data_IF_448577915756
#
_entry.id   IF_448577915756
#
_cell.length_a   1.000
_cell.length_b   1.000
_cell.length_c   1.000
_cell.angle_alpha   90.00
_cell.angle_beta   90.00
_cell.angle_gamma   90.00
#
_symmetry.space_group_name_H-M   'P 1'
#
loop_
_entity.id
_entity.type
_entity.pdbx_description
1 polymer ?
#
# COMPACT_ATOMS: atom_id res chain seq x y z
N UNK A 1 -9.95 -22.29 -28.63
CA UNK A 1 -8.67 -22.67 -28.57
C UNK A 1 -8.49 -22.88 -26.44
N UNK A 2 -9.17 -21.71 -26.26
CA UNK A 2 -8.91 -21.68 -24.84
C UNK A 2 -9.58 -22.55 -24.38
N UNK A 3 -10.98 -22.36 -24.45
CA UNK A 3 -11.44 -23.69 -23.97
C UNK A 3 -11.19 -25.12 -23.55
N UNK A 4 -10.81 -25.68 -24.61
CA UNK A 4 -10.12 -27.24 -24.98
C UNK A 4 -9.04 -27.34 -23.83
N UNK A 5 -8.54 -25.92 -23.94
CA UNK A 5 -6.92 -26.44 -22.89
C UNK A 5 -7.16 -26.21 -21.11
N UNK A 6 -8.50 -25.31 -20.75
CA UNK A 6 -8.88 -24.99 -19.74
C UNK A 6 -9.62 -26.74 -19.36
N UNK A 7 -9.85 -27.35 -20.40
CA UNK A 7 -10.63 -29.24 -20.12
C UNK A 7 -9.24 -29.88 -20.43
N UNK A 8 -8.43 -29.73 -20.72
CA UNK A 8 -7.02 -30.49 -21.01
C UNK A 8 -6.19 -31.00 -19.94
N UNK A 9 -6.22 -32.57 -19.30
CA UNK A 9 -5.31 -32.61 -18.00
C UNK A 9 -3.57 -31.86 -18.56
N UNK A 10 -3.21 -31.96 -17.29
CA UNK A 10 -1.34 -31.81 -16.83
C UNK A 10 -1.22 -30.35 -17.80
N UNK A 11 -2.34 -29.39 -18.15
CA UNK A 11 -1.79 -27.78 -18.53
C UNK A 11 -0.63 -27.36 -17.17
N UNK A 12 -0.01 -26.34 -17.79
CA UNK A 12 0.72 -25.59 -16.87
C UNK A 12 -0.36 -24.55 -16.14
N UNK A 13 -0.03 -23.96 -14.63
CA UNK A 13 -0.36 -23.25 -14.21
C UNK A 13 -0.50 -21.61 -15.18
N UNK A 14 0.63 -21.35 -15.80
CA UNK A 14 0.65 -20.17 -16.53
C UNK A 14 -0.52 -20.06 -17.69
N UNK A 15 -1.03 -21.49 -18.17
CA UNK A 15 -1.45 -21.73 -19.69
C UNK A 15 -3.24 -22.02 -18.87
N UNK A 16 -3.43 -22.11 -17.74
CA UNK A 16 -4.71 -22.19 -17.02
C UNK A 16 -5.10 -20.91 -16.87
N UNK A 17 -4.34 -19.84 -16.07
CA UNK A 17 -4.46 -18.64 -15.65
C UNK A 17 -5.15 -17.55 -16.67
N UNK A 18 -3.86 -17.67 -17.93
CA UNK A 18 -4.07 -17.25 -19.18
C UNK A 18 -5.73 -17.44 -19.94
N UNK A 19 -5.90 -18.57 -19.83
CA UNK A 19 -6.96 -19.27 -20.30
C UNK A 19 -8.30 -18.40 -19.64
N UNK A 20 -8.25 -18.50 -17.99
CA UNK A 20 -9.08 -17.84 -17.40
C UNK A 20 -9.26 -16.32 -17.27
N UNK A 21 -8.52 -15.52 -17.40
CA UNK A 21 -8.28 -14.33 -17.59
C UNK A 21 -8.37 -13.98 -19.41
N UNK A 22 -8.23 -15.07 -20.25
CA UNK A 22 -9.13 -14.14 -21.98
C UNK A 22 -10.30 -14.87 -21.95
N UNK A 23 -10.90 -15.81 -21.34
CA UNK A 23 -12.40 -16.45 -21.19
C UNK A 23 -13.52 -15.70 -20.94
N UNK A 24 -12.63 -14.60 -19.22
CA UNK A 24 -13.49 -14.22 -18.15
C UNK A 24 -14.34 -15.12 -18.07
N UNK A 25 -15.91 -14.43 -17.90
CA UNK A 25 -17.20 -15.08 -17.39
C UNK A 25 -17.27 -16.41 -17.90
N UNK A 26 -17.24 -16.72 -19.49
CA UNK A 26 -17.04 -17.96 -20.02
C UNK A 26 -16.62 -19.03 -19.75
N UNK A 27 -15.73 -18.81 -18.96
CA UNK A 27 -14.85 -19.58 -17.72
C UNK A 27 -15.08 -20.35 -16.29
N UNK A 28 -16.41 -19.71 -16.33
CA UNK A 28 -16.61 -20.07 -14.83
C UNK A 28 -16.74 -21.39 -14.45
N UNK A 29 -17.64 -22.19 -15.21
CA UNK A 29 -18.31 -23.61 -15.18
C UNK A 29 -16.48 -23.99 -14.75
N UNK A 30 -15.58 -24.26 -16.10
CA UNK A 30 -14.03 -24.37 -15.45
C UNK A 30 -13.27 -24.04 -14.23
N UNK A 31 -13.40 -22.69 -13.56
CA UNK A 31 -13.24 -22.24 -13.00
C UNK A 31 -13.71 -22.89 -11.66
N UNK A 32 -15.03 -23.10 -11.27
CA UNK A 32 -15.67 -24.35 -10.86
C UNK A 32 -14.70 -25.20 -10.55
N UNK A 33 -14.87 -25.86 -11.53
CA UNK A 33 -14.14 -27.47 -11.61
C UNK A 33 -12.75 -27.26 -10.74
N UNK A 34 -12.04 -26.59 -11.34
CA UNK A 34 -10.44 -26.26 -11.17
C UNK A 34 -10.77 -25.73 -9.92
N UNK A 35 -11.49 -24.73 -8.96
CA UNK A 35 -11.13 -24.95 -7.89
C UNK A 35 -11.62 -25.68 -6.79
N UNK A 36 -12.52 -26.79 -7.20
CA UNK A 36 -12.59 -28.02 -6.06
C UNK A 36 -11.97 -28.83 -6.81
N UNK A 37 -10.57 -28.91 -7.13
CA UNK A 37 -9.74 -29.79 -7.81
C UNK A 37 -8.50 -29.87 -7.09
N UNK A 38 -7.94 -31.19 -5.96
CA UNK A 38 -7.32 -31.07 -5.29
C UNK A 38 -5.53 -31.10 -5.70
N UNK A 39 -5.09 -30.48 -5.04
CA UNK A 39 -3.56 -30.08 -5.33
C UNK A 39 -2.96 -29.16 -6.82
N UNK A 40 -4.50 -28.43 -7.12
CA UNK A 40 -3.88 -27.31 -7.84
C UNK A 40 -3.31 -26.20 -6.73
N UNK A 41 -2.59 -25.75 -8.00
CA UNK A 41 -1.59 -24.57 -7.22
C UNK A 41 -1.64 -23.06 -6.86
N UNK A 42 -1.54 -22.76 -6.21
CA UNK A 42 -1.78 -21.48 -5.54
C UNK A 42 -2.38 -20.32 -6.45
N UNK A 43 -1.72 -20.18 -7.83
CA UNK A 43 -1.70 -19.15 -8.68
C UNK A 43 -3.26 -19.64 -9.35
N UNK A 44 -3.73 -20.74 -9.74
CA UNK A 44 -4.97 -21.05 -10.02
C UNK A 44 -5.52 -21.31 -9.14
N UNK A 45 -5.70 -21.12 -8.18
CA UNK A 45 -6.72 -21.35 -7.08
C UNK A 45 -7.03 -19.51 -6.71
N UNK A 46 -6.14 -18.62 -6.51
CA UNK A 46 -6.11 -17.47 -6.77
C UNK A 46 -6.83 -16.76 -8.35
N UNK A 47 -6.32 -17.59 -9.00
CA UNK A 47 -7.73 -16.93 -10.54
C UNK A 47 -8.69 -17.48 -10.56
N UNK A 48 -9.38 -18.76 -10.26
CA UNK A 48 -10.53 -19.57 -9.97
C UNK A 48 -11.28 -18.01 -9.10
N UNK A 49 -10.54 -17.59 -7.32
CA UNK A 49 -11.06 -16.92 -6.92
C UNK A 49 -11.41 -15.46 -6.90
N UNK A 50 -10.51 -14.99 -7.97
CA UNK A 50 -10.39 -13.87 -8.59
C UNK A 50 -11.97 -13.42 -9.76
N UNK A 51 -11.88 -15.26 -10.31
CA UNK A 51 -13.16 -14.41 -11.76
C UNK A 51 -14.16 -14.62 -11.27
N UNK A 52 -14.12 -16.00 -10.14
CA UNK A 52 -15.81 -16.44 -9.19
C UNK A 52 -16.33 -15.61 -8.75
N UNK A 53 -15.48 -14.60 -8.01
CA UNK A 53 -15.45 -13.91 -7.42
C UNK A 53 -16.65 -13.96 -5.92
N UNK A 54 -17.89 -13.81 -5.83
CA UNK A 54 -18.76 -14.39 -4.54
C UNK A 54 -19.55 -15.59 -5.05
N UNK A 55 -19.79 -16.36 -6.07
CA UNK A 55 -19.51 -17.20 -6.25
C UNK A 55 -19.05 -18.97 -5.37
N UNK A 56 -17.35 -18.01 -5.54
CA UNK A 56 -16.56 -19.02 -4.40
C UNK A 56 -16.27 -19.27 -3.29
N UNK A 57 -17.69 -18.01 -2.46
CA UNK A 57 -17.44 -18.26 -1.30
C UNK A 57 -17.00 -19.48 -0.59
N UNK A 58 -18.58 -20.51 -0.80
CA UNK A 58 -18.02 -21.31 -0.12
C UNK A 58 -16.87 -22.51 -0.34
N UNK A 59 -16.20 -22.46 -1.56
CA UNK A 59 -14.96 -22.85 -1.69
C UNK A 59 -13.75 -22.27 -0.88
N UNK A 60 -13.94 -21.18 -0.51
CA UNK A 60 -12.96 -20.34 -0.41
C UNK A 60 -12.95 -20.28 0.96
N UNK A 61 -13.86 -21.07 1.80
CA UNK A 61 -14.47 -21.35 3.38
C UNK A 61 -13.76 -22.38 3.49
N UNK A 62 -14.01 -23.68 2.80
CA UNK A 62 -13.17 -24.77 2.60
C UNK A 62 -11.55 -24.66 2.41
N UNK A 63 -11.23 -23.85 1.49
CA UNK A 63 -9.44 -23.18 1.56
C UNK A 63 -9.30 -22.74 2.40
N UNK A 64 -9.91 -21.94 3.44
CA UNK A 64 -9.45 -21.00 4.32
C UNK A 64 -9.34 -22.09 5.47
N UNK A 65 -10.14 -22.78 6.01
CA UNK A 65 -10.01 -23.09 7.14
C UNK A 65 -9.18 -25.14 6.60
N UNK A 66 -8.24 -25.11 5.32
CA UNK A 66 -7.60 -25.87 5.20
C UNK A 66 -6.30 -26.00 5.77
N UNK A 67 -5.39 -26.48 6.39
CA UNK A 67 -4.04 -26.68 7.17
C UNK A 67 -3.33 -26.62 5.62
N UNK A 68 -2.02 -25.86 5.85
CA UNK A 68 -0.82 -25.35 4.71
C UNK A 68 -1.33 -25.11 3.81
N UNK A 69 -2.16 -24.32 2.89
CA UNK A 69 -2.08 -23.55 2.46
C UNK A 69 -1.07 -22.07 2.54
N UNK A 70 -0.98 -21.77 1.21
CA UNK A 70 0.04 -20.89 1.10
C UNK A 70 -0.35 -19.48 1.48
N UNK A 71 0.21 -18.12 2.03
CA UNK A 71 -0.05 -17.18 2.26
C UNK A 71 -1.39 -16.66 1.64
N UNK A 72 -0.56 -16.42 -0.08
CA UNK A 72 -0.69 -16.01 -0.87
C UNK A 72 -2.72 -16.49 -1.58
N UNK A 73 -3.66 -17.58 -1.01
CA UNK A 73 -4.27 -18.33 -1.04
C UNK A 73 -4.65 -17.91 -0.11
N UNK A 74 -3.91 -18.24 1.34
CA UNK A 74 -5.23 -17.33 2.40
C UNK A 74 -5.57 -16.02 2.46
N UNK A 75 -4.98 -14.98 1.93
CA UNK A 75 -4.90 -13.96 1.95
C UNK A 75 -5.84 -13.81 0.75
N UNK A 76 -5.96 -14.31 -0.01
CA UNK A 76 -7.57 -14.19 -1.50
C UNK A 76 -8.29 -14.61 -0.88
N UNK A 77 -8.33 -15.66 -0.11
CA UNK A 77 -9.91 -15.92 0.66
C UNK A 77 -10.00 -14.98 1.75
N UNK A 78 -9.69 -14.21 2.21
CA UNK A 78 -9.83 -13.21 3.79
C UNK A 78 -10.06 -12.18 2.87
N UNK A 79 -9.39 -11.61 1.50
CA UNK A 79 -10.24 -10.55 0.98
C UNK A 79 -11.57 -10.91 0.14
N UNK A 80 -11.78 -12.28 -0.26
CA UNK A 80 -13.16 -12.18 -1.07
C UNK A 80 -14.19 -12.69 -0.08
N UNK A 81 -13.72 -13.40 1.09
CA UNK A 81 -14.87 -13.11 2.16
C UNK A 81 -15.30 -12.57 2.88
N UNK A 82 -13.95 -11.50 2.91
CA UNK A 82 -14.35 -10.03 3.81
C UNK A 82 -14.79 -10.70 5.48
N UNK A 83 -16.41 -9.66 5.86
CA UNK A 83 -16.30 -10.36 6.89
C UNK A 83 -16.83 -11.32 7.36
N UNK A 84 -17.20 -12.47 6.51
CA UNK A 84 -17.35 -13.95 6.81
C UNK A 84 -16.17 -14.68 7.04
N UNK A 85 -15.41 -14.39 7.05
CA UNK A 85 -13.73 -14.39 7.48
C UNK A 85 -13.35 -14.33 8.92
N UNK A 86 -14.48 -13.82 9.16
CA UNK A 86 -13.53 -13.07 11.06
C UNK A 86 -13.31 -14.13 11.94
N UNK A 87 -13.72 -15.14 11.99
CA UNK A 87 -13.68 -16.50 13.06
C UNK A 87 -11.91 -16.79 12.96
N UNK A 88 -12.20 -16.81 11.39
CA UNK A 88 -10.94 -17.46 10.74
C UNK A 88 -9.69 -16.65 10.96
N UNK A 89 -9.82 -15.36 11.13
CA UNK A 89 -8.72 -14.44 10.91
C UNK A 89 -8.30 -14.57 12.39
N UNK A 90 -9.32 -14.30 13.40
CA UNK A 90 -8.35 -14.65 14.62
C UNK A 90 -8.20 -16.05 14.81
N UNK A 91 -8.42 -17.36 14.61
CA UNK A 91 -7.70 -18.19 14.59
C UNK A 91 -6.22 -18.09 13.98
N UNK A 92 -6.24 -17.51 12.73
CA UNK A 92 -4.89 -17.31 11.94
C UNK A 92 -4.18 -16.61 12.66
N UNK A 93 -4.58 -15.46 13.34
CA UNK A 93 -3.88 -14.26 13.91
C UNK A 93 -2.92 -15.32 15.41
N UNK A 94 -3.76 -16.30 16.09
CA UNK A 94 -3.13 -16.77 17.31
C UNK A 94 -2.59 -17.69 16.79
N UNK A 95 -2.45 -18.61 15.47
CA UNK A 95 -1.76 -19.80 15.21
C UNK A 95 -0.12 -18.89 14.72
N UNK A 96 0.63 -20.09 15.55
CA UNK A 96 1.82 -19.89 14.90
C UNK A 96 2.15 -19.76 14.02
N UNK A 97 3.87 -19.11 13.50
CA UNK A 97 4.12 -19.67 12.50
C UNK A 97 3.87 -18.78 11.20
N UNK A 98 2.72 -18.31 11.13
CA UNK A 98 1.73 -17.26 10.32
C UNK A 98 2.89 -16.18 9.65
N UNK A 99 2.47 -15.66 8.44
CA UNK A 99 3.58 -15.08 7.48
C UNK A 99 3.61 -13.94 8.08
N UNK A 100 4.12 -12.61 7.91
CA UNK A 100 3.68 -11.31 8.08
C UNK A 100 2.41 -10.76 7.05
N UNK A 101 2.30 -11.48 5.52
CA UNK A 101 1.23 -10.75 5.10
C UNK A 101 0.02 -11.50 5.10
N UNK A 102 -0.19 -12.89 6.07
CA UNK A 102 -1.25 -12.96 6.50
C UNK A 102 -1.76 -12.62 7.38
N UNK A 103 -1.04 -12.44 8.49
CA UNK A 103 -1.15 -11.04 9.62
C UNK A 103 -1.46 -10.01 9.27
N UNK A 104 -0.77 -9.42 8.73
CA UNK A 104 -1.30 -7.84 8.24
C UNK A 104 -2.75 -8.08 7.89
N UNK A 105 -2.66 -8.93 6.82
CA UNK A 105 -4.71 -9.45 6.01
C UNK A 105 -5.69 -9.87 7.09
N UNK A 106 -5.20 -10.23 7.88
CA UNK A 106 -6.10 -10.76 9.11
C UNK A 106 -6.16 -9.67 10.19
N UNK A 107 -5.32 -8.58 10.20
CA UNK A 107 -5.68 -7.73 11.34
C UNK A 107 -5.96 -6.18 10.45
N UNK A 108 -6.20 -5.98 9.09
CA UNK A 108 -6.82 -5.16 8.45
C UNK A 108 -8.13 -5.31 8.39
N UNK A 109 -8.46 -7.26 8.65
CA UNK A 109 -10.00 -7.25 8.20
C UNK A 109 -10.68 -7.45 9.38
N UNK A 110 -9.92 -7.63 10.16
CA UNK A 110 -10.19 -7.39 11.96
C UNK A 110 -10.45 -6.16 12.50
N UNK A 111 -9.67 -4.81 11.98
CA UNK A 111 -9.63 -4.16 12.70
C UNK A 111 -9.64 -3.41 14.15
N UNK A 112 -10.19 -2.98 14.53
CA UNK A 112 -10.57 -2.52 16.06
C UNK A 112 -10.89 -4.23 16.71
N UNK A 113 -11.44 -4.80 16.36
CA UNK A 113 -11.43 -6.67 17.19
C UNK A 113 -10.87 -7.27 17.30
N UNK A 114 -8.99 -6.83 16.26
CA UNK A 114 -7.75 -7.36 16.90
C UNK A 114 -6.95 -6.44 17.94
N UNK A 115 -8.30 -5.98 18.54
CA UNK A 115 -7.36 -4.67 19.60
C UNK A 115 -6.03 -5.72 20.55
N UNK A 116 -6.52 -6.62 21.18
CA UNK A 116 -6.32 -7.08 21.89
C UNK A 116 -4.65 -8.20 21.16
N UNK A 117 -5.16 -8.81 20.26
CA UNK A 117 -3.72 -9.63 19.64
C UNK A 117 -3.12 -8.11 18.96
N UNK A 118 -3.60 -6.90 19.06
CA UNK A 118 -2.15 -5.84 18.45
C UNK A 118 -1.92 -6.08 19.70
N UNK A 119 -2.31 -5.36 20.96
CA UNK A 119 -1.86 -4.99 22.14
C UNK A 119 -0.54 -6.67 22.16
N UNK A 120 -0.85 -7.73 22.43
CA UNK A 120 0.43 -8.64 22.69
C UNK A 120 1.16 -8.55 21.52
N UNK A 121 0.85 -8.44 20.93
CA UNK A 121 2.65 -8.30 19.50
C UNK A 121 2.86 -7.50 19.58
N UNK A 122 2.56 -5.90 20.30
CA UNK A 122 3.18 -4.82 20.54
C UNK A 122 4.28 -5.36 21.54
N UNK A 123 3.76 -5.95 22.93
CA UNK A 123 5.03 -6.38 23.56
C UNK A 123 5.56 -7.14 23.47
N UNK A 124 5.31 -7.89 22.18
CA UNK A 124 6.73 -8.40 21.73
C UNK A 124 7.30 -8.18 21.24
N UNK A 125 7.12 -6.89 20.53
CA UNK A 125 7.85 -5.89 19.77
C UNK A 125 9.24 -6.87 18.84
N UNK A 126 10.18 -7.02 19.51
CA UNK A 126 11.06 -7.30 19.37
C UNK A 126 11.63 -8.63 18.13
N UNK A 127 10.30 -9.52 18.78
CA UNK A 127 10.08 -10.86 17.69
C UNK A 127 9.49 -10.07 16.63
N UNK A 128 8.27 -9.36 16.40
CA UNK A 128 7.34 -9.28 15.49
C UNK A 128 8.19 -8.62 14.43
N UNK A 129 7.47 -8.86 12.94
CA UNK A 129 7.55 -8.42 12.23
C UNK A 129 6.84 -6.80 11.63
N UNK A 130 8.42 -5.57 11.13
CA UNK A 130 7.83 -4.48 11.27
C UNK A 130 6.57 -4.14 10.72
N UNK A 131 5.80 -4.60 9.73
CA UNK A 131 5.10 -4.06 9.17
C UNK A 131 3.93 -4.85 9.70
N UNK A 132 3.76 -6.11 10.64
CA UNK A 132 2.63 -6.51 11.33
C UNK A 132 2.71 -5.47 12.63
N UNK A 133 4.07 -5.32 13.15
CA UNK A 133 3.55 -4.31 14.01
C UNK A 133 3.51 -2.74 13.78
N UNK A 134 3.40 -2.29 12.19
CA UNK A 134 2.97 -0.74 11.89
C UNK A 134 1.22 -1.09 11.86
N UNK A 135 0.73 -2.56 11.59
CA UNK A 135 -0.71 -2.55 11.72
C UNK A 135 -1.36 -2.71 13.51
N UNK A 136 -0.34 -3.30 14.23
CA UNK A 136 -1.01 -3.50 15.70
C UNK A 136 -0.84 -1.83 16.26
N UNK A 137 0.14 -1.00 15.92
CA UNK A 137 0.25 0.34 16.71
C UNK A 137 -1.03 1.19 15.97
N UNK A 138 -1.64 1.05 14.82
CA UNK A 138 -2.58 1.56 14.18
C UNK A 138 -4.29 1.12 14.67
N UNK A 139 -3.86 -0.56 15.15
CA UNK A 139 -5.03 -0.80 15.91
C UNK A 139 -5.16 -0.43 16.99
N UNK A 140 -4.14 -0.62 17.77
CA UNK A 140 -4.10 -0.34 19.21
C UNK A 140 -4.50 1.12 19.63
N UNK A 141 -3.64 2.00 18.74
CA UNK A 141 -4.11 3.48 18.77
C UNK A 141 -3.28 3.99 19.97
N UNK A 142 -3.74 4.79 20.86
CA UNK A 142 -3.10 5.23 22.23
C UNK A 142 -3.28 4.38 23.35
N UNK A 143 -2.76 3.43 23.92
CA UNK A 143 -2.45 2.69 24.66
C UNK A 143 -1.20 2.61 25.34
N UNK A 144 -0.96 2.31 26.93
CA UNK A 144 0.04 2.41 27.73
C UNK A 144 0.93 0.75 26.92
N UNK A 145 0.52 0.19 26.33
CA UNK A 145 1.57 -0.44 25.77
C UNK A 145 2.05 -0.75 24.16
N UNK A 146 0.91 0.08 23.39
CA UNK A 146 1.88 0.64 22.60
C UNK A 146 3.09 2.66 22.85
N UNK A 147 2.53 3.11 23.66
CA UNK A 147 3.54 3.77 24.13
C UNK A 147 4.62 3.13 24.35
N UNK A 148 4.91 2.32 25.55
CA UNK A 148 6.12 1.46 26.20
C UNK A 148 6.61 1.14 25.21
N UNK A 149 6.06 0.22 24.05
CA UNK A 149 7.12 -0.66 23.00
C UNK A 149 7.35 0.55 22.38
N UNK A 150 7.25 1.82 21.92
CA UNK A 150 7.83 3.17 20.76
C UNK A 150 8.56 3.47 21.54
N UNK A 151 8.02 4.07 22.98
CA UNK A 151 9.01 4.61 23.27
C UNK A 151 10.59 3.50 23.48
N UNK A 152 10.78 2.29 23.97
CA UNK A 152 11.56 1.22 23.89
C UNK A 152 12.59 1.80 22.71
N UNK A 153 11.71 1.57 21.58
CA UNK A 153 12.02 1.02 20.45
C UNK A 153 13.10 2.39 20.28
N UNK A 154 12.54 3.74 20.31
CA UNK A 154 13.01 5.39 20.42
C UNK A 154 14.38 5.20 21.09
N UNK A 155 14.38 4.77 22.63
CA UNK A 155 15.64 4.40 23.65
C UNK A 155 16.73 3.73 22.94
N UNK A 156 16.21 2.76 22.46
CA UNK A 156 17.19 1.61 21.73
C UNK A 156 17.87 1.89 20.47
N UNK A 157 17.00 2.78 19.60
CA UNK A 157 18.14 3.36 18.41
C UNK A 157 18.59 4.32 19.24
N UNK A 158 18.41 5.46 19.81
CA UNK A 158 18.87 6.36 20.26
C UNK A 158 20.11 6.23 21.31
N UNK A 159 20.50 4.86 21.72
CA UNK A 159 21.44 4.06 22.54
C UNK A 159 22.59 3.83 20.96
N UNK A 160 22.65 3.84 20.06
CA UNK A 160 23.37 3.37 18.80
C UNK A 160 22.94 1.79 18.08
N UNK A 161 21.80 1.49 18.93
CA UNK A 161 21.72 -0.17 18.54
C UNK A 161 21.08 -0.29 17.25
N UNK A 162 21.51 -1.25 16.65
CA UNK A 162 21.06 -1.50 15.31
C UNK A 162 19.91 -1.91 14.68
N UNK A 163 18.53 -0.75 14.96
CA UNK A 163 17.54 -0.92 14.45
C UNK A 163 17.42 -0.96 12.74
N UNK A 164 16.45 -1.69 12.33
CA UNK A 164 15.95 -1.99 10.81
C UNK A 164 15.34 -0.63 10.62
N UNK A 165 15.62 0.01 9.63
CA UNK A 165 14.54 1.43 9.33
C UNK A 165 13.17 1.17 9.24
N UNK A 166 12.49 0.42 9.49
CA UNK A 166 11.21 -0.42 9.47
C UNK A 166 10.56 -0.08 10.80
N UNK A 167 11.28 -0.58 11.66
CA UNK A 167 11.19 -0.18 13.19
C UNK A 167 11.05 1.21 13.50
N UNK A 168 12.22 1.72 12.72
CA UNK A 168 12.37 3.16 13.24
C UNK A 168 10.74 4.12 12.86
N UNK A 169 10.54 3.45 11.39
CA UNK A 169 9.44 4.66 10.80
C UNK A 169 8.63 4.21 11.68
N UNK A 170 8.00 2.89 12.55
CA UNK A 170 6.94 2.25 13.30
C UNK A 170 6.98 3.33 14.13
N UNK A 171 8.06 3.66 15.33
CA UNK A 171 7.86 4.24 16.17
C UNK A 171 7.96 5.98 16.24
N UNK A 172 8.30 6.20 14.97
CA UNK A 172 8.15 7.66 14.70
C UNK A 172 6.78 7.79 13.94
N UNK A 173 6.03 6.68 13.64
CA UNK A 173 4.39 6.98 13.12
C UNK A 173 3.53 7.05 14.23
N UNK A 174 4.00 6.04 15.38
CA UNK A 174 3.11 5.21 16.62
C UNK A 174 2.17 7.01 17.38
N UNK A 175 1.08 6.20 17.76
CA UNK A 175 -0.18 7.82 18.13
C UNK A 175 -0.03 8.65 18.74
N UNK A 176 1.61 8.45 19.86
CA UNK A 176 1.66 9.20 20.87
C UNK A 176 2.97 10.23 20.93
N UNK A 177 3.04 11.56 21.43
CA UNK A 177 3.52 13.02 21.32
C UNK A 177 4.74 12.87 22.15
N UNK A 178 5.73 12.05 22.38
CA UNK A 178 6.70 12.31 23.26
C UNK A 178 7.96 12.82 23.02
N UNK A 179 8.15 13.91 23.59
CA UNK A 179 9.44 14.43 23.67
C UNK A 179 10.52 13.50 22.97
N UNK A 180 10.94 12.56 22.93
CA UNK A 180 11.91 11.14 23.10
C UNK A 180 11.92 10.96 20.98
N UNK A 181 10.21 11.12 20.72
CA UNK A 181 10.12 10.68 19.38
C UNK A 181 10.05 12.22 18.62
N UNK A 182 9.97 13.54 19.18
CA UNK A 182 10.47 14.59 18.28
C UNK A 182 11.55 14.84 18.04
N UNK A 183 12.87 14.29 19.03
CA UNK A 183 13.74 14.14 19.49
C UNK A 183 15.20 13.20 18.22
N UNK A 184 14.16 12.41 18.49
CA UNK A 184 14.52 11.12 16.91
C UNK A 184 14.19 11.56 15.66
N UNK A 185 13.27 12.10 15.43
CA UNK A 185 12.94 12.62 14.57
C UNK A 185 13.56 14.02 13.68
N UNK A 186 13.96 14.58 14.73
CA UNK A 186 14.74 15.67 14.09
C UNK A 186 16.00 15.26 14.37
N UNK A 187 16.75 13.99 14.61
CA UNK A 187 17.71 13.98 14.54
C UNK A 187 17.99 13.39 12.56
N UNK A 188 16.99 12.57 12.33
CA UNK A 188 16.47 12.36 10.55
C UNK A 188 16.57 13.35 10.17
N UNK A 189 15.64 14.59 10.37
CA UNK A 189 15.71 16.12 9.64
C UNK A 189 16.38 16.21 9.37
N UNK A 190 17.54 16.45 10.26
CA UNK A 190 19.51 17.16 10.45
C UNK A 190 19.74 16.62 9.26
N UNK A 191 19.66 15.36 8.92
CA UNK A 191 20.46 14.43 7.90
C UNK A 191 19.25 13.95 6.36
N UNK A 192 18.08 14.79 6.39
CA UNK A 192 17.16 14.37 5.53
C UNK A 192 17.39 14.50 4.42
N UNK A 193 18.75 14.66 3.84
CA UNK A 193 18.87 14.60 2.67
C UNK A 193 19.44 12.96 2.24
N UNK A 194 20.66 12.67 3.09
CA UNK A 194 21.07 11.68 3.34
C UNK A 194 20.50 10.38 3.40
N UNK A 195 19.43 10.54 4.23
CA UNK A 195 18.09 10.13 5.28
C UNK A 195 17.28 9.06 4.18
N UNK A 196 16.74 7.57 4.42
CA UNK A 196 16.06 6.88 3.61
C UNK A 196 14.29 7.91 3.56
N UNK A 197 13.91 8.17 2.10
CA UNK A 197 12.59 8.91 2.28
C UNK A 197 11.02 8.53 2.97
N UNK A 198 10.89 7.42 3.12
CA UNK A 198 9.97 7.02 4.10
C UNK A 198 10.33 7.09 5.46
N UNK A 199 11.33 7.46 5.75
CA UNK A 199 12.02 7.64 7.55
C UNK A 199 11.92 9.39 7.65
N UNK A 200 11.79 10.14 6.50
CA UNK A 200 11.59 11.62 6.44
C UNK A 200 10.64 12.02 6.61
N UNK A 201 9.47 10.69 6.02
CA UNK A 201 8.17 11.21 5.85
C UNK A 201 7.64 11.25 7.20
N UNK A 202 8.09 9.66 7.88
CA UNK A 202 7.64 9.57 9.81
C UNK A 202 8.15 10.71 10.09
N UNK A 203 9.24 11.28 10.06
CA UNK A 203 9.67 12.05 11.05
C UNK A 203 8.98 13.57 10.43
N UNK A 204 8.45 13.98 9.78
CA UNK A 204 7.68 15.06 9.69
C UNK A 204 6.11 14.59 10.06
N UNK A 205 5.48 13.51 10.01
CA UNK A 205 4.33 13.03 10.58
C UNK A 205 5.26 13.24 12.30
N UNK A 206 5.70 13.07 12.58
CA UNK A 206 6.25 12.85 14.52
C UNK A 206 5.92 14.20 14.75
N UNK A 207 6.10 15.52 14.03
CA UNK A 207 5.34 16.53 14.49
C UNK A 207 4.16 17.18 14.37
N UNK A 208 2.69 15.84 14.09
CA UNK A 208 1.53 16.53 13.50
C UNK A 208 0.70 17.33 14.32
N UNK A 209 1.31 17.28 15.48
CA UNK A 209 0.46 18.59 16.16
C UNK A 209 1.27 20.00 16.41
N UNK A 210 2.62 19.82 16.37
CA UNK A 210 3.63 20.73 15.87
C UNK A 210 3.99 21.14 14.58
N UNK A 211 3.80 21.28 13.60
CA UNK A 211 4.00 21.45 12.29
C UNK A 211 4.79 22.54 12.82
N UNK A 212 4.53 23.59 12.92
CA UNK A 212 5.55 24.73 13.09
C UNK A 212 7.45 24.52 13.42
N UNK A 213 7.55 23.46 14.46
CA UNK A 213 8.41 23.02 14.46
C UNK A 213 9.67 22.66 13.45
N UNK A 214 8.92 22.21 12.62
CA UNK A 214 9.82 21.44 11.21
C UNK A 214 9.49 22.68 9.47
N UNK A 215 9.18 23.60 10.25
CA UNK A 215 8.90 24.56 8.94
C UNK A 215 10.22 24.49 8.16
N UNK A 216 10.90 24.82 8.99
CA UNK A 216 12.51 25.17 7.97
C UNK A 216 12.55 23.95 7.07
N UNK A 217 12.32 22.89 7.73
CA UNK A 217 12.84 21.44 6.81
C UNK A 217 11.88 21.40 5.98
N UNK A 218 10.82 21.57 5.60
CA UNK A 218 9.58 21.82 4.98
C UNK A 218 9.84 22.58 4.34
N UNK A 219 10.16 23.70 4.42
CA UNK A 219 11.09 24.85 3.44
C UNK A 219 12.09 24.73 2.20
N UNK A 220 12.56 23.84 2.74
CA UNK A 220 13.84 23.21 2.09
C UNK A 220 14.01 22.28 1.42
N UNK A 221 13.04 20.99 1.65
CA UNK A 221 12.31 20.40 1.17
C UNK A 221 11.73 20.68 -0.48
N UNK A 222 10.77 21.88 0.04
CA UNK A 222 9.96 22.45 -1.01
C UNK A 222 10.63 23.49 -1.54
N UNK A 223 12.30 23.61 -1.71
CA UNK A 223 13.24 24.35 -2.05
C UNK A 223 13.77 23.40 -3.28
N UNK A 224 13.80 22.26 -2.79
CA UNK A 224 15.09 21.38 -3.36
C UNK A 224 14.06 19.87 -4.29
N UNK A 225 12.91 20.12 -3.90
CA UNK A 225 11.89 18.52 -4.56
C UNK A 225 12.05 18.80 -6.38
N UNK A 226 12.39 19.77 -7.07
CA UNK A 226 12.90 19.37 -8.16
C UNK A 226 14.04 18.51 -8.30
N UNK A 227 15.55 18.78 -7.62
CA UNK A 227 16.54 18.38 -7.89
C UNK A 227 16.16 16.63 -7.39
N UNK A 228 15.74 16.02 -6.27
CA UNK A 228 15.22 15.41 -5.81
C UNK A 228 14.60 14.36 -6.47
N UNK A 229 13.49 14.54 -7.11
CA UNK A 229 12.81 14.05 -8.35
C UNK A 229 13.69 13.78 -9.79
N UNK A 230 14.38 14.42 -9.91
CA UNK A 230 15.21 14.47 -10.99
C UNK A 230 16.32 13.43 -10.70
N UNK A 231 16.68 13.65 -9.86
CA UNK A 231 17.78 12.55 -9.03
C UNK A 231 17.49 10.82 -9.36
N UNK A 232 16.39 10.71 -9.08
CA UNK A 232 15.32 9.47 -8.57
C UNK A 232 15.02 9.24 -10.08
N UNK A 233 14.80 10.02 -10.92
CA UNK A 233 14.16 9.84 -12.39
C UNK A 233 15.65 8.89 -12.96
N UNK A 234 16.52 9.78 -13.01
CA UNK A 234 17.92 9.47 -13.02
C UNK A 234 18.85 8.42 -13.03
N UNK A 235 18.26 7.05 -11.70
CA UNK A 235 18.59 6.39 -10.67
C UNK A 235 17.14 5.16 -10.43
N UNK A 236 16.20 5.61 -11.54
CA UNK A 236 14.98 4.67 -11.55
C UNK A 236 15.63 3.13 -11.07
N UNK A 237 16.84 2.26 -11.74
CA UNK A 237 17.23 1.53 -11.45
C UNK A 237 17.64 0.92 -10.11
N UNK A 238 18.09 1.62 -9.70
CA UNK A 238 19.20 1.70 -8.27
C UNK A 238 17.89 1.69 -7.47
N UNK A 239 16.40 2.36 -7.30
CA UNK A 239 15.92 3.01 -6.05
C UNK A 239 14.49 2.27 -6.26
N UNK A 240 14.36 1.82 -6.90
CA UNK A 240 12.39 0.58 -7.54
C UNK A 240 11.36 1.85 -7.42
N UNK A 241 10.59 1.78 -6.77
CA UNK A 241 9.50 2.85 -6.35
C UNK A 241 9.72 4.36 -5.78
N UNK A 242 9.14 4.70 -6.53
CA UNK A 242 9.74 6.19 -5.65
C UNK A 242 8.86 6.75 -4.90
N UNK A 243 9.05 7.18 -3.60
CA UNK A 243 8.17 7.83 -2.45
C UNK A 243 8.32 9.08 -2.52
N UNK A 244 7.57 9.86 -2.67
CA UNK A 244 7.07 11.20 -2.83
C UNK A 244 6.40 11.68 -1.21
N UNK A 245 6.54 11.05 -0.55
CA UNK A 245 5.38 11.07 0.57
C UNK A 245 5.97 12.17 1.92
N UNK A 246 7.06 12.42 1.31
CA UNK A 246 8.05 13.39 2.44
C UNK A 246 7.98 14.94 1.88
N UNK A 247 7.81 15.02 0.10
CA UNK A 247 7.38 16.22 -0.63
C UNK A 247 5.97 16.78 -0.14
N UNK A 248 5.25 15.51 -0.17
CA UNK A 248 3.49 15.64 -0.04
C UNK A 248 3.21 16.15 1.71
N UNK A 249 3.92 15.67 2.70
CA UNK A 249 4.26 15.92 3.76
C UNK A 249 4.29 17.62 3.93
N UNK A 250 5.41 17.85 3.48
CA UNK A 250 6.12 19.47 3.09
C UNK A 250 5.37 20.25 2.59
N UNK A 251 4.63 20.16 1.99
CA UNK A 251 3.36 20.94 1.07
C UNK A 251 2.56 21.05 1.59
N UNK A 252 1.61 19.91 3.00
CA UNK A 252 0.66 19.77 3.00
C UNK A 252 1.11 21.42 4.45
N UNK A 253 2.23 21.59 5.10
CA UNK A 253 2.37 22.65 6.50
C UNK A 253 1.65 24.09 6.31
N UNK A 254 0.59 23.64 7.20
CA UNK A 254 -0.13 25.12 7.20
C UNK A 254 0.81 26.34 7.39
N UNK A 255 2.07 26.57 7.84
CA UNK A 255 2.94 27.45 8.01
C UNK A 255 3.25 28.02 6.47
N UNK A 256 3.32 27.06 5.71
CA UNK A 256 4.30 27.18 4.42
C UNK A 256 2.94 27.36 3.01
N UNK A 257 1.36 27.26 3.30
CA UNK A 257 0.78 27.22 2.38
C UNK A 257 1.22 28.09 1.40
N UNK A 258 1.76 29.46 1.13
CA UNK A 258 1.94 29.97 0.05
C UNK A 258 2.98 29.71 -0.72
N UNK A 259 4.11 29.44 0.18
CA UNK A 259 5.10 28.51 -0.96
C UNK A 259 4.76 27.23 -1.10
N UNK A 260 3.91 26.40 -0.57
CA UNK A 260 3.33 25.69 -1.16
C UNK A 260 2.63 25.16 -2.93
N UNK A 261 1.90 26.63 -2.63
CA UNK A 261 1.08 27.06 -3.62
C UNK A 261 2.03 27.60 -4.66
N UNK A 262 3.24 28.01 -4.56
CA UNK A 262 4.26 28.77 -5.73
C UNK A 262 5.20 27.33 -6.03
N UNK A 263 4.93 25.86 -5.18
CA UNK A 263 5.77 25.03 -5.44
C UNK A 263 4.78 24.04 -6.38
N UNK A 264 3.34 23.75 -6.05
CA UNK A 264 2.52 23.07 -6.81
C UNK A 264 2.50 23.61 -7.84
N UNK A 265 2.04 24.80 -8.40
CA UNK A 265 2.13 25.38 -9.92
C UNK A 265 3.62 25.16 -10.61
N UNK A 266 4.63 25.29 -9.74
CA UNK A 266 6.01 24.71 -10.60
C UNK A 266 6.15 23.27 -11.08
N UNK A 267 5.08 22.39 -10.01
CA UNK A 267 5.09 21.61 -10.01
C UNK A 267 4.20 20.77 -11.69
N UNK A 268 3.05 21.29 -11.55
CA UNK A 268 2.14 21.12 -12.44
C UNK A 268 2.66 21.65 -13.72
N UNK A 269 3.21 22.66 -14.30
CA UNK A 269 4.26 23.27 -15.35
C UNK A 269 5.16 22.44 -15.74
N UNK A 270 5.94 21.78 -14.74
CA UNK A 270 7.18 20.99 -14.72
C UNK A 270 6.49 19.47 -15.41
N UNK A 271 5.32 19.44 -15.28
CA UNK A 271 4.41 17.76 -15.78
C UNK A 271 3.87 17.98 -16.88
N UNK A 272 3.52 19.72 -17.04
CA UNK A 272 2.81 19.55 -18.58
C UNK A 272 4.12 19.72 -19.68
N UNK A 273 5.37 20.32 -18.93
CA UNK A 273 6.41 19.93 -20.36
C UNK A 273 7.07 18.24 -20.18
N UNK A 274 6.55 18.05 -19.34
CA UNK A 274 7.32 16.37 -18.64
C UNK A 274 6.37 15.58 -18.42
N UNK A 275 5.34 15.02 -19.20
CA UNK A 275 4.52 14.14 -18.87
C UNK A 275 4.96 12.81 -18.18
N UNK A 276 4.55 12.46 -16.71
CA UNK A 276 5.04 11.42 -15.99
C UNK A 276 6.32 11.75 -15.32
N UNK A 277 6.30 12.87 -14.86
CA UNK A 277 7.59 13.82 -14.27
C UNK A 277 7.51 13.57 -12.76
N UNK A 278 5.66 13.63 -12.50
CA UNK A 278 5.15 13.26 -10.91
C UNK A 278 4.72 12.08 -10.81
N UNK A 279 4.32 11.60 -9.54
CA UNK A 279 3.61 10.64 -9.36
C UNK A 279 2.26 10.65 -9.34
N UNK A 280 1.41 9.85 -9.70
CA UNK A 280 0.19 10.37 -9.81
C UNK A 280 -0.57 11.20 -8.43
N UNK A 281 0.06 10.55 -7.12
CA UNK A 281 -0.77 10.88 -5.98
C UNK A 281 0.12 12.67 -5.60
N UNK A 282 1.49 12.60 -6.20
CA UNK A 282 1.56 14.30 -6.09
C UNK A 282 0.74 14.88 -6.86
N UNK A 283 1.01 14.76 -8.59
CA UNK A 283 0.12 14.95 -8.97
C UNK A 283 -0.95 15.78 -8.27
N UNK A 284 -1.80 14.83 -8.06
CA UNK A 284 -2.76 14.99 -7.44
C UNK A 284 -3.21 16.04 -6.12
N UNK A 285 -2.20 15.77 -5.58
CA UNK A 285 -2.21 17.26 -4.33
C UNK A 285 -1.60 18.32 -4.64
N UNK A 286 -0.99 18.26 -5.60
CA UNK A 286 -0.32 19.63 -6.52
C UNK A 286 -1.44 20.30 -7.12
N UNK A 287 -2.67 19.50 -7.33
CA UNK A 287 -3.85 20.07 -8.07
C UNK A 287 -4.29 20.82 -6.99
N UNK A 288 -5.02 19.91 -6.02
CA UNK A 288 -5.85 20.26 -5.08
C UNK A 288 -5.34 21.67 -4.04
N UNK A 289 -4.15 21.88 -3.97
CA UNK A 289 -3.16 23.08 -3.05
C UNK A 289 -3.49 24.17 -4.34
N UNK A 290 -3.34 24.00 -5.47
CA UNK A 290 -3.42 25.43 -6.65
C UNK A 290 -5.00 25.47 -6.82
N UNK A 291 -6.21 24.93 -6.24
CA UNK A 291 -7.22 25.39 -6.14
C UNK A 291 -7.72 25.55 -4.88
N UNK A 292 -6.65 25.89 -4.20
CA UNK A 292 -7.02 26.06 -2.47
C UNK A 292 -7.52 25.48 -1.83
N UNK A 293 -7.43 23.93 -2.05
CA UNK A 293 -7.66 22.78 -1.40
C UNK A 293 -6.67 22.61 -0.37
N UNK A 294 -6.22 22.50 0.84
CA UNK A 294 -4.92 22.49 1.44
C UNK A 294 -4.99 21.29 1.98
N UNK A 295 -4.32 19.53 1.84
CA UNK A 295 -4.48 18.45 2.48
C UNK A 295 -4.25 19.12 4.00
N UNK A 296 -5.12 18.45 5.00
CA UNK A 296 -5.13 18.23 6.44
C UNK A 296 -2.65 17.90 6.25
N UNK A 297 -2.40 18.25 7.61
CA UNK A 297 -0.97 17.69 7.89
C UNK A 297 -1.44 16.21 8.24
N UNK A 298 -2.62 16.04 9.37
CA UNK A 298 -3.06 14.62 9.97
C UNK A 298 -3.86 14.07 9.37
N UNK A 299 -4.31 13.98 8.83
CA UNK A 299 -4.88 13.10 7.10
C UNK A 299 -4.03 11.48 7.26
N UNK A 300 -5.05 10.72 8.61
CA UNK A 300 -4.56 9.44 8.29
C UNK A 300 -4.64 8.79 6.90
N UNK A 301 -4.46 8.23 6.06
CA UNK A 301 -4.74 7.62 5.27
C UNK A 301 -4.94 6.64 4.89
N UNK A 302 -6.64 7.07 4.11
CA UNK A 302 -7.80 6.12 3.61
C UNK A 302 -7.10 5.36 2.60
N UNK A 303 -6.63 4.14 2.58
CA UNK A 303 -6.24 3.01 1.37
C UNK A 303 -6.99 3.22 0.27
N UNK A 304 -7.30 3.83 -0.67
CA UNK A 304 -8.10 3.83 -1.65
C UNK A 304 -8.28 2.34 -2.40
N UNK A 305 -9.65 1.86 -1.90
CA UNK A 305 -10.23 0.55 -2.13
C UNK A 305 -11.28 0.81 -3.04
N UNK A 306 -10.70 1.97 -4.39
CA UNK A 306 -12.03 1.97 -5.10
C UNK A 306 -10.99 1.40 -6.84
N UNK A 307 -11.47 0.52 -7.57
CA UNK A 307 -10.81 0.51 -8.93
C UNK A 307 -11.17 1.37 -9.49
N UNK A 308 -10.37 2.16 -10.17
CA UNK A 308 -10.28 3.06 -11.60
C UNK A 308 -11.34 2.24 -12.42
N UNK A 309 -12.59 3.11 -12.29
CA UNK A 309 -13.38 2.92 -13.93
C UNK A 309 -12.70 3.27 -14.80
N UNK A 310 -12.54 2.64 -15.62
CA UNK A 310 -11.98 3.14 -16.71
C UNK A 310 -13.33 3.94 -17.48
N UNK A 311 -12.60 5.12 -18.37
CA UNK A 311 -14.20 5.96 -18.88
C UNK A 311 -13.97 4.86 -20.39
N UNK A 312 -15.27 4.13 -20.31
CA UNK A 312 -15.42 3.69 -21.79
C UNK A 312 -15.07 4.48 -22.80
N UNK A 313 -14.00 4.31 -23.55
CA UNK A 313 -13.63 4.63 -25.00
C UNK A 313 -14.57 4.30 -25.86
N UNK A 314 -15.48 5.52 -26.44
CA UNK A 314 -16.43 5.73 -27.54
C UNK A 314 -16.30 4.42 -28.71
N UNK A 315 -17.47 4.13 -28.83
CA UNK A 315 -17.58 3.33 -30.69
C UNK A 315 -16.42 3.85 -31.09
N UNK A 316 -15.72 3.06 -31.96
CA UNK A 316 -15.20 3.17 -33.04
C UNK A 316 -16.31 3.17 -33.93
N UNK A 317 -16.50 3.90 -34.67
CA UNK A 317 -17.10 3.68 -36.05
C UNK A 317 -16.81 2.62 -37.03
N UNK A 318 -17.34 1.78 -37.93
CA UNK A 318 -16.73 1.37 -38.92
C UNK A 318 -16.29 2.09 -39.91
N UNK A 319 -15.49 1.11 -40.83
CA UNK A 319 -14.98 2.08 -41.41
C UNK A 319 -15.73 1.75 -42.78
N UNK A 320 -15.14 3.15 -43.67
CA UNK A 320 -15.52 3.60 -45.00
C UNK A 320 -15.23 2.25 -46.23
N UNK A 321 -16.20 2.23 -46.79
CA UNK A 321 -15.77 1.19 -48.12
C UNK A 321 -14.79 1.57 -48.89
N UNK A 322 -14.12 1.29 -49.33
CA UNK A 322 -13.32 1.87 -50.27
C UNK A 322 -13.54 2.41 -51.53
N UNK A 323 -12.80 3.76 -52.05
CA UNK A 323 -13.46 4.33 -53.52
C UNK A 323 -12.61 3.93 -54.44
N UNK A 324 -13.72 3.15 -55.19
CA UNK A 324 -13.32 2.54 -56.40
C UNK A 324 -12.99 3.48 -57.67
N UNK A 325 -11.59 3.50 -57.84
CA UNK A 325 -11.10 4.21 -59.02
C UNK A 325 -11.41 3.64 -59.99
N UNK A 326 -12.45 4.48 -60.91
CA UNK A 326 -12.58 4.86 -62.22
C UNK A 326 -11.25 3.89 -62.95
N UNK A 327 -11.19 3.21 -63.75
CA UNK A 327 -9.90 2.96 -65.02
C UNK A 327 -11.51 2.74 -66.35
N UNK A 328 -12.01 3.55 -66.81
CA UNK A 328 -11.11 3.71 -68.06
C UNK A 328 -11.90 5.21 -68.84
#
# INVERSE_FOLDING_TARGET
QAHVLLSTPGQTPQVLCSCLALLGQEAKEQAHVLLSTPGQTPQVLCSCLALLGQEAKEQAHVLLSTPGQTPEVLCSCLALLGQEAKEQAHVLLSTPGQTPEVLCSCLNLLGEEAKIEAKEKIASWAETHPYVLSQCFAIADDTPEAQKAAEEILLRWQVGKKLDSAHKIVALQAPFNTELRQQMALQVLDNWHSSYRPLVASALTAFWNEPDAVTIYCRQILKRWYKDIEYYHHNKRKFGKRDDEYIIKALANPSLRRQAQAAARRMLETEANSPGFLTPRLHQRALEITQGKFPSWTEKEEEETEPLTIPQMAVLRPPKPPKSKRRV
#
